data_IF_163651284175
#
_entry.id   IF_163651284175
#
_cell.length_a   1.000
_cell.length_b   1.000
_cell.length_c   1.000
_cell.angle_alpha   90.00
_cell.angle_beta   90.00
_cell.angle_gamma   90.00
#
_symmetry.space_group_name_H-M   'P 1'
#
loop_
_entity.id
_entity.type
_entity.pdbx_description
1 polymer ?
#
# COMPACT_ATOMS: atom_id res chain seq x y z
N UNK A 1 -16.65 2.44 1.87
CA UNK A 1 -16.29 1.11 2.11
C UNK A 1 -14.56 1.14 1.62
N UNK A 2 -14.14 0.25 2.75
CA UNK A 2 -12.83 0.36 3.34
C UNK A 2 -12.31 -0.22 2.18
N UNK A 3 -11.35 0.63 1.89
CA UNK A 3 -10.39 0.07 0.41
C UNK A 3 -9.36 -1.36 0.94
N UNK A 4 -9.85 -1.96 1.59
CA UNK A 4 -9.24 -3.63 2.32
C UNK A 4 -9.99 -4.58 2.76
N UNK A 5 -11.68 -4.16 2.13
CA UNK A 5 -12.99 -4.59 2.71
C UNK A 5 -12.73 -6.49 1.96
N UNK A 6 -12.09 -6.60 0.35
CA UNK A 6 -11.73 -7.42 0.11
C UNK A 6 -10.79 -8.70 0.83
N UNK A 7 -10.21 -8.11 1.52
CA UNK A 7 -8.84 -8.87 1.79
C UNK A 7 -9.42 -9.83 2.76
N UNK A 8 -10.33 -10.27 3.77
CA UNK A 8 -10.97 -11.58 4.40
C UNK A 8 -11.81 -12.40 3.11
N UNK A 9 -12.36 -12.21 2.19
CA UNK A 9 -12.29 -12.82 1.00
C UNK A 9 -11.42 -13.50 0.30
N UNK A 10 -10.38 -12.60 0.34
CA UNK A 10 -9.35 -13.32 -0.34
C UNK A 10 -8.19 -14.32 -0.19
N UNK A 11 -8.13 -13.96 1.60
CA UNK A 11 -7.84 -14.93 2.48
C UNK A 11 -7.88 -15.99 2.52
N UNK A 12 -9.76 -16.25 2.58
CA UNK A 12 -10.46 -17.68 2.85
C UNK A 12 -10.42 -18.02 1.31
N UNK A 13 -10.07 -17.52 -0.08
CA UNK A 13 -10.13 -18.38 -1.41
C UNK A 13 -9.04 -18.67 -0.91
N UNK A 14 -7.72 -18.13 -0.90
CA UNK A 14 -6.36 -18.83 -0.99
C UNK A 14 -6.00 -19.86 0.11
N UNK A 15 -6.61 -20.29 1.34
CA UNK A 15 -6.66 -21.22 2.10
C UNK A 15 -5.74 -20.37 3.42
N UNK A 16 -5.64 -18.82 3.38
CA UNK A 16 -5.17 -18.15 4.52
C UNK A 16 -5.97 -17.59 5.66
N UNK A 17 -5.67 -17.97 7.25
CA UNK A 17 -6.37 -17.39 8.01
C UNK A 17 -6.14 -16.09 8.23
N UNK A 18 -7.59 -15.31 7.92
CA UNK A 18 -7.93 -13.79 8.27
C UNK A 18 -7.70 -13.76 9.99
N UNK A 19 -6.57 -13.23 10.53
CA UNK A 19 -6.47 -12.76 12.01
C UNK A 19 -7.15 -11.83 12.68
N UNK A 20 -6.95 -10.69 11.90
CA UNK A 20 -7.82 -9.45 11.93
C UNK A 20 -7.77 -8.46 11.43
N UNK A 21 -8.67 -7.64 10.84
CA UNK A 21 -9.27 -6.35 10.76
C UNK A 21 -9.33 -5.06 11.37
N UNK A 22 -8.42 -3.94 11.05
CA UNK A 22 -8.45 -2.91 11.65
C UNK A 22 -8.57 -1.33 11.31
N UNK A 23 -9.88 -0.42 11.43
CA UNK A 23 -9.72 0.59 11.04
C UNK A 23 -9.22 1.31 11.93
N UNK A 24 -8.81 2.52 11.24
CA UNK A 24 -8.12 3.74 12.24
C UNK A 24 -9.14 4.86 11.64
N UNK A 25 -9.80 5.28 12.67
CA UNK A 25 -10.76 6.44 12.31
C UNK A 25 -10.39 7.61 12.45
N UNK A 26 -9.05 7.98 12.54
CA UNK A 26 -8.41 9.58 12.60
C UNK A 26 -6.82 8.94 12.49
N UNK A 27 -6.41 10.74 12.07
CA UNK A 27 -5.13 10.49 11.87
C UNK A 27 -3.97 10.76 12.79
N UNK A 28 -4.46 10.17 13.81
CA UNK A 28 -3.63 10.86 15.22
C UNK A 28 -2.56 9.80 15.19
N UNK A 29 -1.43 10.26 15.77
CA UNK A 29 -0.05 9.33 15.81
C UNK A 29 -0.26 8.37 16.76
N UNK A 30 -1.55 8.60 18.52
CA UNK A 30 -1.81 7.40 18.87
C UNK A 30 -2.76 6.41 18.21
N UNK A 31 -3.82 6.81 17.28
CA UNK A 31 -4.46 5.98 16.44
C UNK A 31 -3.44 4.75 15.80
N UNK A 32 -2.44 5.30 15.44
CA UNK A 32 -1.52 4.45 14.56
C UNK A 32 -0.75 3.39 15.44
N UNK A 33 -0.04 4.12 16.18
CA UNK A 33 0.70 3.51 17.77
C UNK A 33 -0.38 2.04 18.10
N UNK A 34 -1.87 2.34 18.66
CA UNK A 34 -2.71 1.48 19.07
C UNK A 34 -2.99 0.29 17.83
N UNK A 35 -3.28 1.09 16.53
CA UNK A 35 -3.35 -0.09 15.70
C UNK A 35 -1.83 -1.24 15.34
N UNK A 36 -1.19 -0.63 15.51
CA UNK A 36 -0.05 -1.66 15.36
C UNK A 36 0.58 -2.32 16.58
N UNK A 37 0.14 -1.53 17.62
CA UNK A 37 0.02 -2.57 19.00
C UNK A 37 -0.68 -4.00 19.16
N UNK A 38 -1.99 -3.51 18.30
CA UNK A 38 -3.00 -4.44 17.77
C UNK A 38 -2.55 -5.72 17.07
N UNK A 39 -2.80 -5.17 15.77
CA UNK A 39 -1.73 -6.08 15.05
C UNK A 39 -0.62 -7.22 15.66
N UNK A 40 0.36 -6.66 16.24
CA UNK A 40 1.23 -7.41 17.25
C UNK A 40 0.72 -8.41 18.27
N UNK A 41 -0.50 -7.86 18.87
CA UNK A 41 -1.10 -8.98 20.01
C UNK A 41 -1.91 -9.71 19.56
N UNK A 42 -1.72 -10.06 18.53
CA UNK A 42 -2.62 -10.72 17.61
C UNK A 42 -1.72 -11.97 17.11
N UNK A 43 -0.60 -11.35 17.32
CA UNK A 43 0.61 -12.80 17.00
C UNK A 43 1.18 -12.55 15.52
N UNK A 44 1.45 -11.19 15.24
CA UNK A 44 2.23 -11.18 14.08
C UNK A 44 1.88 -11.51 12.62
N UNK A 45 0.97 -11.18 12.41
CA UNK A 45 0.90 -12.51 10.38
C UNK A 45 1.87 -11.80 9.77
N UNK A 46 2.02 -13.00 9.30
CA UNK A 46 3.03 -13.04 8.01
C UNK A 46 2.57 -12.20 6.81
N UNK A 47 1.44 -12.06 6.39
CA UNK A 47 0.91 -10.78 5.55
C UNK A 47 0.15 -9.77 5.74
N UNK A 48 0.62 -8.58 6.00
CA UNK A 48 -0.21 -7.40 6.43
C UNK A 48 -0.58 -6.47 5.22
N UNK A 49 -1.46 -6.21 5.08
CA UNK A 49 -2.29 -5.58 4.15
C UNK A 49 -2.77 -4.10 4.65
N UNK A 50 -2.44 -3.08 4.18
CA UNK A 50 -2.15 -1.79 4.90
C UNK A 50 -2.85 -0.69 3.92
N UNK A 51 -4.07 -0.56 3.97
CA UNK A 51 -4.93 0.13 2.86
C UNK A 51 -4.84 1.46 3.40
N UNK A 52 -3.92 2.38 3.65
CA UNK A 52 -3.62 3.24 4.31
C UNK A 52 -3.36 4.57 3.55
N UNK A 53 -3.95 5.73 3.62
CA UNK A 53 -3.33 6.99 2.84
C UNK A 53 -2.75 8.01 3.78
N UNK A 54 -1.77 8.81 2.59
CA UNK A 54 -1.19 10.17 3.71
C UNK A 54 -2.12 10.49 4.15
N UNK A 55 -1.56 11.48 5.94
CA UNK A 55 -0.37 11.35 6.01
C UNK A 55 -0.03 10.52 6.98
N UNK A 56 -1.02 9.04 7.15
CA UNK A 56 -0.60 7.96 7.73
C UNK A 56 0.71 6.69 7.07
N UNK A 57 0.94 7.37 6.45
CA UNK A 57 2.15 6.56 5.35
C UNK A 57 3.04 5.86 6.38
N UNK A 58 4.18 7.21 6.63
CA UNK A 58 4.87 6.95 7.26
C UNK A 58 5.30 7.10 8.50
N UNK A 59 4.05 7.40 9.40
CA UNK A 59 3.74 7.50 10.69
C UNK A 59 3.48 6.05 11.34
N UNK A 60 2.75 5.18 10.39
CA UNK A 60 2.37 3.55 10.59
C UNK A 60 3.70 2.77 10.16
N UNK A 61 4.77 2.94 9.28
CA UNK A 61 6.02 2.29 9.30
C UNK A 61 7.06 2.58 9.98
N UNK A 62 6.91 3.94 10.74
CA UNK A 62 7.97 3.83 12.01
C UNK A 62 7.67 3.37 13.13
N UNK A 63 6.10 3.27 13.22
CA UNK A 63 5.58 2.45 14.50
C UNK A 63 5.69 1.13 14.49
N UNK A 64 5.42 0.61 13.73
CA UNK A 64 5.79 -0.80 12.82
C UNK A 64 7.10 -1.52 13.42
N UNK A 65 8.53 -0.09 12.70
CA UNK A 65 9.76 -0.47 13.62
C UNK A 65 9.97 -0.26 15.37
N UNK A 66 9.08 0.71 15.61
CA UNK A 66 9.44 0.72 16.82
C UNK A 66 8.46 -0.18 17.64
N UNK A 67 8.09 -0.58 17.51
CA UNK A 67 7.19 -1.63 18.30
C UNK A 67 7.75 -2.98 17.32
N UNK A 68 8.55 -3.02 16.40
CA UNK A 68 8.73 -4.58 16.36
C UNK A 68 7.79 -5.48 15.83
N UNK A 69 7.06 -5.26 15.00
CA UNK A 69 6.55 -5.68 13.58
C UNK A 69 7.01 -5.46 12.60
N UNK A 70 7.21 -7.00 12.10
CA UNK A 70 8.25 -7.25 10.73
C UNK A 70 7.27 -8.68 10.38
N UNK A 71 6.36 -8.18 9.89
CA UNK A 71 5.81 -9.22 8.66
C UNK A 71 6.15 -9.88 7.99
N UNK A 72 5.81 -11.31 7.25
CA UNK A 72 7.28 -12.00 5.96
C UNK A 72 6.81 -11.08 4.91
N UNK A 73 5.54 -10.37 4.75
CA UNK A 73 5.13 -9.36 3.35
C UNK A 73 4.55 -8.40 3.95
N UNK A 74 4.76 -7.27 3.75
CA UNK A 74 3.78 -6.06 4.18
C UNK A 74 3.25 -5.42 2.64
N UNK A 75 2.07 -5.47 2.53
CA UNK A 75 1.11 -5.01 0.71
C UNK A 75 0.65 -3.45 1.59
N UNK A 76 1.14 -2.56 0.85
CA UNK A 76 0.78 -0.90 1.22
C UNK A 76 -0.02 -0.72 -0.28
N UNK A 77 -1.18 -0.44 -0.17
CA UNK A 77 -2.16 -0.46 -1.70
C UNK A 77 -1.85 0.90 -2.04
N UNK A 78 -1.71 2.17 -1.22
CA UNK A 78 -1.20 3.49 -1.87
C UNK A 78 0.00 4.15 -1.32
N UNK A 79 0.31 3.69 -0.33
CA UNK A 79 2.09 4.49 -0.11
C UNK A 79 3.11 4.26 -0.67
N UNK A 80 2.90 3.24 -0.84
CA UNK A 80 4.28 2.31 -2.06
C UNK A 80 4.18 2.88 -3.54
N UNK A 81 3.10 3.46 -3.38
CA UNK A 81 2.97 4.43 -4.75
C UNK A 81 3.50 5.52 -4.84
N UNK A 82 3.39 6.22 -4.23
CA UNK A 82 3.64 7.79 -3.39
C UNK A 82 4.60 8.31 -4.13
N UNK A 83 4.94 9.38 -5.05
CA UNK A 83 6.40 10.19 -5.31
C UNK A 83 7.33 10.41 -3.65
N UNK A 84 8.21 9.82 -3.50
CA UNK A 84 9.06 10.32 -2.89
C UNK A 84 9.07 9.09 -1.46
N UNK A 85 8.09 8.08 -1.27
CA UNK A 85 7.86 7.11 -0.13
C UNK A 85 9.31 7.01 0.53
N UNK A 86 10.17 6.14 -0.57
CA UNK A 86 11.30 5.67 0.15
C UNK A 86 12.11 7.06 0.86
N UNK A 87 12.12 8.38 0.03
CA UNK A 87 12.76 9.12 0.46
C UNK A 87 12.10 9.66 2.28
N UNK A 88 10.88 9.67 2.29
CA UNK A 88 10.17 9.51 3.56
C UNK A 88 10.61 8.61 4.27
N UNK A 89 10.55 7.29 4.74
CA UNK A 89 10.23 6.10 5.08
C UNK A 89 12.06 5.82 4.97
N UNK A 90 13.11 5.97 4.16
CA UNK A 90 14.21 5.02 4.28
C UNK A 90 13.68 3.63 4.59
N UNK A 91 15.13 3.25 5.17
CA UNK A 91 15.32 1.16 4.45
C UNK A 91 13.71 1.04 5.43
N UNK A 92 13.36 1.69 5.98
CA UNK A 92 11.79 0.89 6.43
C UNK A 92 11.04 0.79 5.72
N UNK A 93 11.22 1.21 4.67
CA UNK A 93 10.33 1.58 2.96
C UNK A 93 10.93 -0.27 2.25
N UNK A 94 11.99 -0.39 2.19
CA UNK A 94 12.68 -1.38 1.47
C UNK A 94 11.62 -2.73 1.73
N UNK A 95 11.61 -3.62 0.73
CA UNK A 95 10.60 -5.06 0.69
C UNK A 95 9.42 -4.50 1.07
N UNK A 96 8.66 -3.29 1.45
CA UNK A 96 6.81 -3.41 0.82
C UNK A 96 6.44 -3.62 0.08
N UNK A 97 5.62 -4.17 -0.59
CA UNK A 97 5.28 -4.67 -1.74
C UNK A 97 4.05 -3.54 -2.01
N UNK A 98 3.94 -2.79 -3.06
CA UNK A 98 2.84 -1.84 -3.40
C UNK A 98 2.32 -2.20 -4.73
N UNK A 99 0.65 -1.70 -4.95
CA UNK A 99 0.57 -1.55 -7.01
C UNK A 99 1.48 -0.46 -7.32
N UNK A 100 2.10 -0.98 -7.91
CA UNK A 100 3.02 0.07 -9.30
C UNK A 100 1.71 0.95 -10.24
N UNK A 101 2.20 2.51 -10.23
CA UNK A 101 1.91 3.19 -11.17
C UNK A 101 1.36 3.06 -11.84
N UNK A 102 0.57 3.05 -13.08
CA UNK A 102 1.23 2.88 -14.65
C UNK A 102 2.08 3.55 -14.72
N UNK A 103 3.52 3.38 -14.70
CA UNK A 103 4.64 3.66 -15.51
C UNK A 103 4.29 3.72 -17.04
N UNK A 104 4.68 5.17 -17.71
CA UNK A 104 5.30 4.99 -18.67
C UNK A 104 5.87 3.50 -19.67
N UNK A 105 6.77 3.16 -19.30
CA UNK A 105 7.44 2.21 -19.53
C UNK A 105 6.55 0.49 -19.18
N UNK A 106 5.47 0.44 -18.78
CA UNK A 106 5.10 -0.23 -18.38
C UNK A 106 4.08 -1.07 -19.60
N UNK A 107 4.63 -2.34 -20.17
CA UNK A 107 4.21 -2.93 -21.01
C UNK A 107 3.01 -4.27 -20.75
N UNK A 108 1.80 -3.74 -21.15
CA UNK A 108 0.87 -5.01 -20.80
C UNK A 108 1.11 -5.99 -21.62
N UNK A 109 1.08 -7.43 -21.47
CA UNK A 109 1.26 -8.34 -22.23
C UNK A 109 -0.41 -8.36 -22.98
N UNK A 110 -1.42 -8.02 -22.34
CA UNK A 110 -2.67 -8.28 -23.14
C UNK A 110 -3.16 -7.02 -23.97
N UNK A 111 -3.61 -8.21 -25.37
CA UNK A 111 -3.91 -6.90 -26.13
C UNK A 111 -5.70 -6.10 -25.95
N UNK A 112 -5.83 -6.43 -25.06
CA UNK A 112 -7.31 -5.38 -24.68
C UNK A 112 -7.05 -4.03 -24.32
N UNK A 113 -5.87 -3.54 -23.84
CA UNK A 113 -5.71 -2.34 -23.82
C UNK A 113 -5.17 -1.71 -25.06
N UNK A 114 -6.29 -1.63 -26.18
CA UNK A 114 -6.40 -0.52 -27.49
C UNK A 114 -4.76 -0.53 -27.96
N UNK A 115 -3.34 -1.45 -27.80
CA UNK A 115 -2.59 -0.20 -28.60
C UNK A 115 -1.90 0.59 -28.14
N UNK A 116 -2.16 1.10 -27.09
CA UNK A 116 -1.85 2.48 -26.37
C UNK A 116 -0.88 1.88 -25.57
N UNK A 117 0.42 2.53 -25.62
CA UNK A 117 1.37 2.48 -24.92
C UNK A 117 0.74 3.39 -23.12
N UNK A 118 1.56 3.13 -22.53
CA UNK A 118 1.15 4.30 -20.58
C UNK A 118 1.66 5.58 -21.48
N UNK A 119 3.35 5.27 -22.02
CA UNK A 119 3.40 7.23 -22.74
C UNK A 119 2.74 7.74 -23.79
N UNK A 120 2.08 7.15 -24.39
CA UNK A 120 1.12 7.53 -25.92
C UNK A 120 -0.36 7.98 -24.46
N UNK A 121 -0.80 7.75 -23.85
CA UNK A 121 -1.66 8.29 -22.46
C UNK A 121 -0.90 9.29 -21.83
N UNK A 122 0.34 9.38 -21.20
CA UNK A 122 0.48 10.47 -20.86
C UNK A 122 1.29 11.33 -21.50
N UNK A 123 1.75 11.14 -22.74
CA UNK A 123 1.78 12.57 -23.60
C UNK A 123 0.54 13.08 -24.26
N UNK A 124 -0.74 12.31 -24.31
CA UNK A 124 -1.77 12.98 -25.01
C UNK A 124 -2.13 13.69 -23.56
N UNK A 125 -2.17 13.44 -22.56
CA UNK A 125 -2.56 14.00 -20.98
C UNK A 125 -1.94 15.16 -20.84
N UNK A 126 -0.13 15.59 -21.12
CA UNK A 126 -0.19 16.55 -20.33
C UNK A 126 -0.48 17.30 -21.45
N UNK A 127 -0.52 17.30 -23.17
CA UNK A 127 -0.75 18.31 -23.96
C UNK A 127 -2.01 18.72 -23.80
N UNK A 128 -3.29 18.25 -23.38
CA UNK A 128 -4.54 18.51 -23.05
C UNK A 128 -4.55 19.33 -21.94
N UNK A 129 -3.97 18.80 -20.88
CA UNK A 129 -3.93 19.82 -19.62
C UNK A 129 -2.91 20.59 -19.15
N UNK A 130 -1.62 20.64 -19.97
CA UNK A 130 -0.78 21.80 -19.80
C UNK A 130 -0.18 21.65 -18.15
N UNK A 131 -0.04 20.49 -17.40
CA UNK A 131 0.62 19.90 -16.31
C UNK A 131 2.25 19.57 -16.73
N UNK A 132 2.98 20.72 -16.56
CA UNK A 132 4.30 20.56 -16.05
C UNK A 132 4.90 19.84 -14.92
#
# INVERSE_FOLDING_TARGET
EAACGSVPLLAQKHGMDFVLGHAMPDTTDEAVRSAVSRVRRAGQPDVLVACVEPPRCGPLIREMERQDLAPRAAVFTVCAAMEGFLSEVGRAGEYILGVTPWLPNTTHGSPTLSGLRVADFVARYTERFKEK
#
